data_IF_880957476282
#
_entry.id   IF_880957476282
#
_cell.length_a   1.000
_cell.length_b   1.000
_cell.length_c   1.000
_cell.angle_alpha   90.00
_cell.angle_beta   90.00
_cell.angle_gamma   90.00
#
_symmetry.space_group_name_H-M   'P 1'
#
loop_
_entity.id
_entity.type
_entity.pdbx_description
1 polymer ?
#
# COMPACT_ATOMS: atom_id res chain seq x y z
N UNK A 1 21.61 -7.02 38.16
CA UNK A 1 21.90 -7.02 36.49
C UNK A 1 20.57 -5.56 36.08
N UNK A 2 21.61 -4.34 35.99
CA UNK A 2 21.06 -3.04 35.48
C UNK A 2 20.74 -3.02 34.02
N UNK A 3 19.19 -2.75 33.35
CA UNK A 3 19.28 -2.62 32.36
C UNK A 3 20.22 -1.56 31.92
N UNK A 4 20.45 -1.60 30.73
CA UNK A 4 21.03 -0.69 29.80
C UNK A 4 20.40 0.66 29.30
N UNK A 5 21.14 1.92 30.07
CA UNK A 5 20.58 3.60 29.63
C UNK A 5 20.65 3.57 28.28
N UNK A 6 19.68 4.49 27.78
CA UNK A 6 19.42 5.23 26.81
C UNK A 6 20.13 4.38 25.71
N UNK A 7 18.37 4.30 24.64
CA UNK A 7 18.47 4.23 23.17
C UNK A 7 18.18 6.04 22.56
N UNK A 8 19.26 6.34 22.10
CA UNK A 8 19.10 7.35 21.18
C UNK A 8 18.57 7.90 20.59
N UNK A 9 17.94 8.64 19.83
CA UNK A 9 16.77 8.86 18.40
C UNK A 9 17.37 8.83 16.86
N UNK A 10 19.13 9.00 17.48
CA UNK A 10 19.55 9.35 16.52
C UNK A 10 20.61 7.71 15.81
N UNK A 11 20.42 6.95 16.75
CA UNK A 11 20.87 5.65 16.57
C UNK A 11 19.67 4.86 15.40
N UNK A 12 18.30 5.05 15.57
CA UNK A 12 17.33 4.33 14.76
C UNK A 12 17.43 5.23 13.24
N UNK A 13 18.19 6.55 13.16
CA UNK A 13 18.13 7.28 11.82
C UNK A 13 19.20 6.97 11.21
N UNK A 14 20.58 6.15 12.13
CA UNK A 14 22.04 6.28 11.62
C UNK A 14 21.96 4.32 10.90
N UNK A 15 20.80 3.85 11.29
CA UNK A 15 20.26 2.57 10.91
C UNK A 15 19.59 2.36 9.45
N UNK A 16 19.15 3.91 8.97
CA UNK A 16 18.48 3.45 7.39
C UNK A 16 19.58 4.56 6.74
N UNK A 17 20.36 5.01 6.77
CA UNK A 17 21.48 6.14 6.10
C UNK A 17 21.41 4.68 4.30
N UNK A 18 21.04 4.70 3.39
CA UNK A 18 22.12 4.13 2.24
C UNK A 18 22.40 5.32 1.21
N UNK A 19 23.40 6.02 1.24
CA UNK A 19 24.10 6.22 0.49
C UNK A 19 24.22 6.59 -0.39
N UNK A 20 24.02 5.43 -1.04
CA UNK A 20 24.23 5.55 -2.75
C UNK A 20 22.79 6.06 -2.88
N UNK A 21 21.28 5.94 -2.30
CA UNK A 21 20.28 6.46 -2.64
C UNK A 21 20.54 8.06 -3.15
N UNK A 22 21.03 8.89 -2.03
CA UNK A 22 21.36 10.42 -1.97
C UNK A 22 21.84 10.33 -3.04
N UNK A 23 23.30 10.07 -3.00
CA UNK A 23 24.45 10.24 -4.42
C UNK A 23 23.76 10.09 -5.99
N UNK A 24 22.93 9.84 -6.03
CA UNK A 24 21.72 9.15 -7.14
C UNK A 24 20.95 10.86 -7.46
N UNK A 25 20.36 10.60 -6.38
CA UNK A 25 18.98 11.87 -6.42
C UNK A 25 19.83 13.19 -7.27
N UNK A 26 20.99 13.40 -5.72
CA UNK A 26 21.57 14.93 -6.28
C UNK A 26 22.51 14.82 -7.76
N UNK A 27 22.88 13.90 -8.25
CA UNK A 27 23.71 13.54 -9.36
C UNK A 27 22.89 14.09 -10.67
N UNK A 28 21.31 13.20 -10.42
CA UNK A 28 19.95 13.98 -11.21
C UNK A 28 19.55 14.86 -10.93
N UNK A 29 19.28 15.35 -10.02
CA UNK A 29 19.12 16.93 -10.03
C UNK A 29 19.92 18.08 -10.61
N UNK A 30 21.23 17.33 -10.38
CA UNK A 30 22.53 18.53 -11.06
C UNK A 30 22.63 18.39 -12.09
N UNK A 31 22.00 17.21 -13.48
CA UNK A 31 21.85 17.11 -14.34
C UNK A 31 20.90 17.92 -15.29
N UNK A 32 19.55 17.52 -14.58
CA UNK A 32 18.34 18.52 -14.66
C UNK A 32 18.25 20.06 -14.98
N UNK A 33 19.15 20.18 -13.66
CA UNK A 33 19.62 22.20 -13.81
C UNK A 33 20.65 22.43 -14.72
N UNK A 34 21.61 21.42 -15.15
CA UNK A 34 22.69 22.25 -16.20
C UNK A 34 22.03 21.70 -17.47
N UNK A 35 20.57 21.16 -17.75
CA UNK A 35 20.40 21.14 -18.89
C UNK A 35 19.35 22.05 -18.79
N UNK A 36 19.18 23.03 -17.76
CA UNK A 36 18.10 24.43 -18.16
C UNK A 36 16.42 23.44 -18.24
N UNK A 37 16.32 22.44 -17.68
CA UNK A 37 15.06 22.02 -17.55
C UNK A 37 14.44 22.79 -16.21
N UNK A 38 13.43 23.98 -16.55
CA UNK A 38 12.77 24.18 -15.14
C UNK A 38 11.48 23.26 -15.05
N UNK A 39 11.45 22.59 -14.14
CA UNK A 39 10.05 21.55 -13.98
C UNK A 39 9.51 21.99 -13.01
N UNK A 40 8.69 23.18 -13.49
CA UNK A 40 7.24 23.49 -12.63
C UNK A 40 6.63 22.62 -12.27
N UNK A 41 6.54 22.10 -11.38
CA UNK A 41 5.30 21.20 -10.83
C UNK A 41 3.76 22.01 -10.11
N UNK A 42 3.10 22.60 -11.51
CA UNK A 42 2.23 22.89 -11.06
C UNK A 42 1.18 22.87 -10.06
N UNK A 43 1.10 23.38 -9.20
CA UNK A 43 0.19 23.57 -8.01
C UNK A 43 -1.51 23.60 -7.93
N UNK A 44 -1.97 23.48 -9.26
CA UNK A 44 -3.41 24.07 -9.76
C UNK A 44 -4.23 23.03 -10.20
N UNK A 45 -4.86 22.02 -9.04
CA UNK A 45 -6.22 21.46 -9.43
C UNK A 45 -6.55 21.18 -7.59
N UNK A 46 -7.01 22.40 -7.10
CA UNK A 46 -8.75 21.98 -6.11
C UNK A 46 -9.83 22.04 -6.99
N UNK A 47 -10.44 21.29 -7.05
CA UNK A 47 -11.91 20.67 -7.39
C UNK A 47 -12.22 20.90 -8.73
N UNK A 48 -11.57 20.63 -10.15
CA UNK A 48 -11.66 20.31 -11.19
C UNK A 48 -12.15 19.04 -11.14
N UNK A 49 -14.14 18.09 -10.94
CA UNK A 49 -14.00 16.65 -11.06
C UNK A 49 -13.43 15.89 -12.03
N UNK A 50 -12.37 15.60 -11.14
CA UNK A 50 -11.19 14.94 -12.36
C UNK A 50 -11.93 13.37 -12.71
N UNK A 51 -12.16 13.81 -13.95
CA UNK A 51 -13.04 12.63 -14.80
C UNK A 51 -12.86 11.40 -14.80
N UNK A 52 -13.69 10.44 -14.84
CA UNK A 52 -13.07 8.91 -14.61
C UNK A 52 -12.59 8.32 -15.97
N UNK A 53 -11.79 8.98 -16.46
CA UNK A 53 -10.90 8.55 -17.45
C UNK A 53 -9.64 7.78 -16.84
N UNK A 54 -9.04 6.94 -17.49
CA UNK A 54 -7.86 6.32 -17.16
C UNK A 54 -6.87 7.32 -17.93
N UNK A 55 -5.15 6.90 -17.72
CA UNK A 55 -4.27 7.60 -17.99
C UNK A 55 -4.53 7.51 -19.61
N UNK A 56 -3.37 8.30 -19.90
CA UNK A 56 -3.38 8.42 -21.42
C UNK A 56 -1.79 7.34 -21.29
N UNK A 57 -2.12 6.69 -22.38
CA UNK A 57 -1.05 5.04 -22.67
C UNK A 57 0.23 5.83 -23.35
N UNK A 58 0.29 7.03 -24.53
CA UNK A 58 1.21 7.48 -24.82
C UNK A 58 1.91 8.99 -23.87
N UNK A 59 1.29 9.58 -23.22
CA UNK A 59 2.09 10.90 -22.42
C UNK A 59 2.14 10.27 -21.17
N UNK A 60 1.38 9.51 -20.49
CA UNK A 60 1.20 9.16 -19.13
C UNK A 60 0.60 10.00 -18.34
N UNK A 61 0.02 11.28 -19.03
CA UNK A 61 -1.25 12.02 -17.60
C UNK A 61 -2.18 11.48 -17.86
N UNK A 62 -2.47 11.00 -15.90
CA UNK A 62 -2.85 10.95 -15.15
C UNK A 62 -4.51 11.00 -15.63
N UNK A 63 -5.76 10.55 -15.48
CA UNK A 63 -6.85 10.18 -15.62
C UNK A 63 -7.20 11.73 -16.93
N UNK A 64 -6.35 11.48 -18.58
CA UNK A 64 -7.10 12.42 -19.21
C UNK A 64 -7.28 11.27 -20.59
N UNK A 65 -7.06 9.86 -20.74
CA UNK A 65 -7.70 9.15 -21.37
C UNK A 65 -9.14 9.22 -21.51
N UNK A 66 -9.10 10.32 -22.47
CA UNK A 66 -10.89 10.71 -22.78
C UNK A 66 -11.20 9.98 -24.36
N UNK A 67 -10.11 9.52 -25.05
CA UNK A 67 -10.51 8.89 -25.71
C UNK A 67 -9.77 7.14 -26.21
N UNK A 68 -10.02 6.54 -26.71
CA UNK A 68 -9.80 4.59 -27.08
C UNK A 68 -9.51 4.98 -28.58
N UNK A 69 -8.33 3.72 -29.06
CA UNK A 69 -8.18 3.48 -30.31
C UNK A 69 -9.78 2.58 -30.76
N UNK A 70 -9.76 3.24 -31.74
CA UNK A 70 -11.41 2.45 -32.34
C UNK A 70 -10.78 1.29 -32.86
N UNK A 71 -10.19 1.08 -33.52
CA UNK A 71 -9.66 -0.40 -33.93
C UNK A 71 -9.93 -1.29 -32.61
N UNK A 72 -8.51 -1.53 -31.71
CA UNK A 72 -8.54 -2.21 -30.83
C UNK A 72 -9.41 -1.94 -29.33
N UNK A 73 -9.95 -0.68 -29.28
CA UNK A 73 -10.45 -0.59 -27.57
C UNK A 73 -9.69 -0.65 -26.35
N UNK A 74 -8.32 -1.08 -26.78
CA UNK A 74 -7.70 -1.51 -25.65
C UNK A 74 -6.89 -0.58 -25.15
N UNK A 75 -6.53 0.69 -26.19
CA UNK A 75 -5.18 1.58 -25.44
C UNK A 75 -6.41 3.03 -25.29
N UNK A 76 -6.13 3.98 -24.23
CA UNK A 76 -6.33 5.44 -24.19
C UNK A 76 -5.46 6.26 -24.33
N UNK A 77 -6.19 7.72 -24.85
CA UNK A 77 -5.56 8.69 -25.08
C UNK A 77 -6.45 9.71 -24.78
N UNK A 78 -5.43 11.23 -24.41
CA UNK A 78 -5.84 12.01 -23.99
C UNK A 78 -6.19 13.26 -25.04
N UNK A 79 -5.74 12.80 -26.38
CA UNK A 79 -6.09 13.60 -27.37
C UNK A 79 -5.01 12.67 -28.93
N UNK A 80 -5.74 13.33 -29.84
CA UNK A 80 -5.83 12.75 -31.45
C UNK A 80 -4.10 12.49 -32.09
N UNK A 81 -3.31 13.77 -31.39
CA UNK A 81 -1.97 14.00 -31.33
C UNK A 81 -1.18 13.16 -30.66
N UNK A 82 -1.72 12.77 -29.23
CA UNK A 82 -0.91 11.24 -28.52
C UNK A 82 -1.02 10.48 -29.35
N UNK A 83 -2.67 10.07 -30.21
CA UNK A 83 -2.93 8.60 -30.30
C UNK A 83 -1.98 8.42 -32.22
N UNK A 84 -1.83 10.06 -32.41
CA UNK A 84 -1.14 9.72 -34.04
C UNK A 84 0.92 9.33 -33.48
N UNK A 85 1.09 9.90 -32.77
CA UNK A 85 2.03 9.76 -31.95
C UNK A 85 2.93 8.29 -31.15
N UNK A 86 1.60 7.83 -30.77
CA UNK A 86 2.01 6.46 -30.36
C UNK A 86 1.78 5.51 -31.31
N UNK A 87 1.00 5.91 -32.01
CA UNK A 87 0.82 5.24 -33.61
C UNK A 87 1.87 4.62 -34.19
N UNK A 88 2.85 5.98 -34.51
CA UNK A 88 3.81 5.77 -35.23
C UNK A 88 5.47 5.72 -34.48
N UNK A 89 5.21 5.84 -33.22
CA UNK A 89 6.76 5.54 -32.34
C UNK A 89 7.06 3.82 -32.99
N UNK A 90 8.36 3.87 -32.72
CA UNK A 90 9.34 2.52 -32.98
C UNK A 90 8.46 1.60 -31.53
N UNK A 91 8.17 0.30 -32.01
CA UNK A 91 7.35 -0.32 -31.10
C UNK A 91 5.64 0.03 -31.06
N UNK A 92 5.59 1.34 -31.07
CA UNK A 92 4.17 2.37 -30.74
C UNK A 92 3.06 1.44 -31.33
N UNK A 93 1.92 1.46 -30.85
CA UNK A 93 0.54 0.90 -31.04
C UNK A 93 0.30 0.37 -32.22
N UNK A 94 0.96 1.10 -33.29
CA UNK A 94 0.25 0.40 -35.08
C UNK A 94 0.82 -1.32 -34.91
N UNK A 95 2.25 -1.46 -34.00
CA UNK A 95 2.25 -2.93 -34.09
C UNK A 95 1.29 -4.28 -34.11
N UNK A 96 0.49 -3.66 -32.62
CA UNK A 96 0.09 -4.00 -31.86
C UNK A 96 -1.46 -4.62 -32.24
N UNK A 97 -1.62 -3.21 -32.56
CA UNK A 97 -2.94 -2.69 -32.25
C UNK A 97 -4.51 -3.88 -33.29
N UNK A 98 -3.91 -4.12 -34.17
CA UNK A 98 -4.70 -5.55 -34.90
C UNK A 98 -5.27 -6.37 -33.83
N UNK A 99 -3.77 -6.82 -33.38
CA UNK A 99 -3.91 -8.43 -31.93
C UNK A 99 -4.93 -7.91 -31.26
N UNK A 100 -4.46 -6.61 -30.54
CA UNK A 100 -4.49 -6.71 -29.35
C UNK A 100 -6.21 -6.70 -28.92
N UNK A 101 -7.42 -6.44 -29.43
CA UNK A 101 -8.46 -7.05 -28.75
C UNK A 101 -8.39 -8.35 -28.74
N UNK A 102 -7.94 -9.42 -29.69
CA UNK A 102 -8.51 -10.93 -29.85
C UNK A 102 -7.19 -11.38 -28.73
N UNK A 103 -5.88 -10.51 -28.40
CA UNK A 103 -5.00 -10.65 -27.12
C UNK A 103 -5.35 -10.66 -26.17
N UNK A 104 -6.42 -9.45 -26.06
CA UNK A 104 -6.77 -8.95 -24.36
C UNK A 104 -8.34 -9.85 -24.28
N UNK A 105 -8.67 -10.94 -25.47
CA UNK A 105 -9.69 -11.81 -25.00
C UNK A 105 -8.97 -12.93 -24.55
N UNK A 106 -8.30 -13.50 -25.23
CA UNK A 106 -7.62 -14.44 -25.38
C UNK A 106 -6.97 -14.90 -23.80
N UNK A 107 -6.31 -13.64 -23.09
CA UNK A 107 -5.67 -13.42 -22.10
C UNK A 107 -6.72 -13.36 -21.08
N UNK A 108 -7.67 -12.44 -20.97
CA UNK A 108 -8.80 -12.63 -20.05
C UNK A 108 -9.65 -14.09 -20.54
N UNK A 109 -10.01 -15.10 -20.98
CA UNK A 109 -10.44 -16.20 -21.21
C UNK A 109 -9.27 -17.00 -20.37
N UNK A 110 -7.80 -17.10 -21.12
CA UNK A 110 -7.25 -18.02 -19.86
C UNK A 110 -6.91 -17.98 -18.48
N UNK A 111 -7.07 -16.18 -18.42
CA UNK A 111 -7.24 -15.89 -16.71
C UNK A 111 -8.79 -16.59 -16.11
N UNK A 112 -9.52 -16.84 -16.43
CA UNK A 112 -11.03 -17.07 -16.25
C UNK A 112 -11.05 -18.77 -16.70
N UNK A 113 -10.72 -19.22 -17.23
CA UNK A 113 -10.41 -21.05 -17.24
C UNK A 113 -9.47 -21.49 -16.15
N UNK A 114 -8.07 -20.81 -16.08
CA UNK A 114 -7.14 -21.13 -14.94
C UNK A 114 -7.97 -20.85 -13.48
N UNK A 115 -8.58 -19.55 -13.21
CA UNK A 115 -9.59 -19.43 -12.00
C UNK A 115 -10.85 -20.45 -12.80
N UNK A 116 -11.46 -21.07 -13.17
CA UNK A 116 -12.57 -22.01 -12.90
C UNK A 116 -12.17 -23.25 -12.52
N UNK A 117 -10.66 -23.91 -13.18
CA UNK A 117 -9.96 -24.96 -12.74
C UNK A 117 -9.25 -24.49 -11.53
N UNK A 118 -9.07 -23.85 -10.88
CA UNK A 118 -8.99 -23.42 -9.32
C UNK A 118 -10.18 -23.48 -8.37
N UNK A 119 -11.33 -23.10 -9.30
CA UNK A 119 -12.57 -22.55 -8.52
C UNK A 119 -13.12 -24.26 -8.19
N UNK A 120 -13.18 -25.36 -9.13
CA UNK A 120 -13.69 -26.47 -9.15
C UNK A 120 -12.56 -27.16 -8.24
N UNK A 121 -11.44 -26.94 -8.21
CA UNK A 121 -10.40 -27.73 -7.62
C UNK A 121 -10.35 -27.49 -5.83
N UNK A 122 -10.83 -26.11 -5.43
CA UNK A 122 -11.12 -26.27 -4.02
C UNK A 122 -12.10 -26.39 -3.60
N UNK A 123 -13.42 -26.37 -4.67
CA UNK A 123 -14.65 -27.43 -3.95
C UNK A 123 -14.17 -29.13 -3.70
N UNK A 124 -13.67 -29.57 -4.57
CA UNK A 124 -13.76 -31.15 -4.63
C UNK A 124 -12.51 -31.65 -3.77
N UNK A 125 -11.20 -31.40 -3.04
CA UNK A 125 -10.27 -32.28 -2.03
C UNK A 125 -9.13 -31.71 -1.75
N UNK A 126 -8.66 -31.39 -1.06
CA UNK A 126 -6.75 -31.12 -0.72
C UNK A 126 -5.74 -30.87 -1.90
N UNK A 127 -5.55 -29.70 -2.81
CA UNK A 127 -5.25 -30.16 -3.39
C UNK A 127 -3.36 -30.38 -3.62
N UNK A 128 -3.17 -31.39 -4.30
CA UNK A 128 -1.31 -31.68 -4.17
C UNK A 128 -1.18 -30.48 -4.85
N UNK A 129 -0.03 -29.90 -4.49
CA UNK A 129 0.80 -28.60 -5.24
C UNK A 129 0.50 -27.82 -5.89
N UNK A 130 1.14 -28.41 -7.39
CA UNK A 130 1.63 -27.66 -8.06
C UNK A 130 0.56 -27.55 -9.25
N UNK A 131 -0.39 -28.41 -9.35
CA UNK A 131 -1.48 -27.94 -10.18
C UNK A 131 -2.00 -26.47 -10.73
N UNK A 132 -2.10 -26.08 -9.01
CA UNK A 132 -2.88 -25.21 -8.43
C UNK A 132 -2.01 -23.65 -8.89
N UNK A 133 -0.86 -24.18 -8.22
CA UNK A 133 0.61 -23.06 -8.19
C UNK A 133 1.01 -22.78 -9.86
N UNK A 134 0.69 -23.49 -10.51
CA UNK A 134 0.89 -23.53 -12.22
C UNK A 134 -0.23 -22.81 -12.59
N UNK A 135 -1.19 -22.79 -12.16
CA UNK A 135 -2.21 -22.35 -12.39
C UNK A 135 -2.12 -20.82 -12.19
N UNK A 136 -2.55 -20.75 -11.45
CA UNK A 136 -2.13 -19.37 -10.16
C UNK A 136 -0.89 -18.44 -10.81
N UNK A 137 0.17 -19.24 -10.96
CA UNK A 137 1.73 -18.69 -11.92
C UNK A 137 1.30 -18.34 -13.19
N UNK A 138 0.71 -19.02 -13.71
CA UNK A 138 0.22 -18.77 -15.38
C UNK A 138 -0.45 -17.54 -15.22
N UNK A 139 -1.28 -17.35 -14.49
CA UNK A 139 -2.44 -16.27 -13.92
C UNK A 139 -1.39 -15.18 -13.01
N UNK A 140 -0.13 -15.02 -12.59
CA UNK A 140 0.55 -14.21 -12.12
C UNK A 140 1.39 -13.67 -13.76
N UNK A 141 2.00 -14.31 -14.24
CA UNK A 141 2.68 -14.06 -15.41
C UNK A 141 1.94 -13.65 -16.70
N UNK A 142 0.25 -14.08 -16.86
CA UNK A 142 -0.26 -13.26 -17.40
C UNK A 142 -0.92 -11.77 -16.79
N UNK A 143 -0.79 -11.48 -15.97
CA UNK A 143 -0.68 -10.21 -14.77
C UNK A 143 0.39 -9.29 -15.24
N UNK A 144 1.47 -10.00 -14.97
CA UNK A 144 3.02 -9.92 -15.19
C UNK A 144 3.49 -9.07 -16.44
N UNK A 145 3.28 -9.82 -17.39
CA UNK A 145 4.18 -9.82 -18.41
C UNK A 145 3.66 -9.29 -19.25
N UNK A 146 2.51 -8.93 -19.72
CA UNK A 146 1.09 -9.26 -20.79
C UNK A 146 0.82 -8.06 -21.38
N UNK A 147 0.93 -6.57 -20.53
CA UNK A 147 0.25 -5.28 -21.06
C UNK A 147 -1.12 -5.41 -19.98
N UNK A 148 -1.63 -6.04 -18.89
CA UNK A 148 -2.78 -5.58 -18.52
C UNK A 148 -2.93 -4.41 -17.39
N UNK A 149 -1.33 -3.71 -17.75
CA UNK A 149 -0.94 -2.52 -17.17
C UNK A 149 -2.12 -1.26 -18.19
N UNK A 150 -2.69 -1.87 -19.13
CA UNK A 150 -3.27 -0.17 -19.78
C UNK A 150 -4.60 -1.09 -20.79
N UNK A 151 -5.50 -0.68 -20.04
CA UNK A 151 -6.42 -0.14 -20.53
C UNK A 151 -7.39 -1.33 -21.30
N UNK A 152 -7.48 -2.44 -22.03
CA UNK A 152 -7.24 -2.93 -23.01
C UNK A 152 -7.89 -4.78 -22.23
N UNK A 153 -6.86 -5.11 -22.00
CA UNK A 153 -7.11 -6.66 -21.22
C UNK A 153 -7.84 -6.74 -20.02
N UNK A 154 -7.71 -5.75 -19.23
CA UNK A 154 -8.34 -5.56 -18.29
C UNK A 154 -9.76 -5.24 -18.19
N UNK A 155 -10.24 -3.98 -18.77
CA UNK A 155 -11.46 -4.02 -19.62
C UNK A 155 -12.33 -5.33 -19.67
N UNK A 156 -11.51 -6.31 -20.94
CA UNK A 156 -12.38 -7.47 -21.32
C UNK A 156 -12.27 -8.44 -20.35
N UNK A 157 -11.57 -8.31 -19.36
CA UNK A 157 -11.30 -8.99 -18.25
C UNK A 157 -12.51 -8.82 -17.38
N UNK A 158 -12.68 -7.67 -17.23
CA UNK A 158 -14.07 -7.20 -16.05
C UNK A 158 -15.08 -7.91 -16.92
N UNK A 159 -15.40 -8.03 -18.33
CA UNK A 159 -16.62 -8.43 -18.81
C UNK A 159 -16.71 -9.82 -19.20
N UNK A 160 -15.50 -10.49 -18.98
CA UNK A 160 -15.80 -11.90 -18.44
C UNK A 160 -15.60 -12.27 -17.26
N UNK A 161 -15.77 -11.57 -16.01
CA UNK A 161 -16.07 -12.04 -14.25
C UNK A 161 -14.62 -12.06 -13.81
N UNK A 162 -13.57 -11.10 -14.37
CA UNK A 162 -12.68 -10.98 -13.40
C UNK A 162 -12.87 -10.48 -11.86
N UNK A 163 -14.13 -9.76 -11.57
CA UNK A 163 -13.97 -8.72 -10.26
C UNK A 163 -14.75 -10.64 -9.34
N UNK A 164 -15.28 -10.90 -10.31
CA UNK A 164 -15.99 -12.37 -9.73
C UNK A 164 -15.08 -13.19 -8.73
N UNK A 165 -13.57 -13.57 -9.60
CA UNK A 165 -13.22 -14.41 -10.13
C UNK A 165 -12.08 -13.48 -8.82
N UNK A 166 -11.54 -12.16 -8.79
CA UNK A 166 -10.68 -11.94 -7.84
C UNK A 166 -11.74 -11.52 -6.40
N UNK A 167 -13.01 -11.44 -6.21
CA UNK A 167 -13.83 -11.32 -5.45
C UNK A 167 -14.00 -12.71 -4.34
N UNK A 168 -14.11 -14.24 -5.43
CA UNK A 168 -13.73 -15.13 -4.67
C UNK A 168 -12.61 -15.49 -4.12
N UNK A 169 -11.38 -15.05 -4.57
CA UNK A 169 -10.34 -15.45 -4.05
C UNK A 169 -9.90 -14.58 -2.94
N UNK A 170 -10.53 -13.29 -2.49
CA UNK A 170 -10.52 -13.04 -1.29
C UNK A 170 -11.59 -13.43 -0.15
N UNK A 171 -12.36 -14.45 -0.83
CA UNK A 171 -13.48 -14.96 0.07
C UNK A 171 -12.86 -16.15 0.81
N UNK A 172 -12.51 -17.23 0.31
CA UNK A 172 -11.77 -18.79 0.96
C UNK A 172 -10.80 -18.25 1.66
N UNK A 173 -11.71 -18.88 2.70
CA UNK A 173 -10.25 -18.80 3.92
C UNK A 173 -9.14 -19.38 4.08
N UNK A 174 -7.91 -18.12 4.06
CA UNK A 174 -6.75 -17.83 4.07
C UNK A 174 -5.85 -19.12 4.46
N UNK A 175 -6.62 -19.97 5.30
CA UNK A 175 -5.53 -21.16 5.96
C UNK A 175 -5.00 -22.16 4.85
N UNK A 176 -5.56 -22.13 3.80
CA UNK A 176 -4.74 -22.91 2.58
C UNK A 176 -3.66 -22.00 1.61
N UNK A 177 -4.06 -20.76 1.79
CA UNK A 177 -3.58 -19.73 0.45
C UNK A 177 -2.50 -19.09 1.10
N UNK A 178 -2.21 -19.37 2.40
CA UNK A 178 -0.92 -18.79 2.70
C UNK A 178 0.34 -19.45 2.65
N UNK A 179 0.35 -20.33 2.69
CA UNK A 179 1.70 -21.26 1.82
C UNK A 179 1.45 -21.25 0.42
N UNK A 180 0.80 -21.02 -0.07
CA UNK A 180 0.54 -21.17 -1.34
C UNK A 180 0.65 -20.18 -2.82
N UNK A 181 -0.28 -19.13 -1.96
CA UNK A 181 -0.32 -17.79 -3.42
C UNK A 181 0.41 -16.82 -2.71
N UNK A 182 0.85 -16.95 -1.63
CA UNK A 182 2.18 -15.73 -1.52
C UNK A 182 2.05 -14.53 -2.77
N UNK A 183 2.51 -14.88 -3.46
CA UNK A 183 2.93 -14.89 -4.99
C UNK A 183 1.61 -14.00 -5.89
N UNK A 184 0.64 -14.73 -5.30
CA UNK A 184 -0.60 -14.54 -5.58
C UNK A 184 -0.96 -13.09 -5.04
N UNK A 185 -1.30 -13.08 -3.60
CA UNK A 185 -1.60 -12.09 -3.32
C UNK A 185 -1.09 -10.36 -3.61
N UNK A 186 0.56 -10.74 -3.32
CA UNK A 186 1.55 -9.36 -4.23
C UNK A 186 0.85 -9.69 -5.82
N UNK A 187 1.80 -10.44 -6.71
CA UNK A 187 0.38 -10.00 -7.66
C UNK A 187 -0.99 -9.16 -7.89
N UNK A 188 -1.61 -9.88 -7.54
CA UNK A 188 -3.34 -9.14 -7.29
C UNK A 188 -2.97 -7.46 -6.60
N UNK A 189 -2.40 -7.57 -5.57
CA UNK A 189 -2.23 -6.14 -4.78
C UNK A 189 -1.14 -5.38 -6.07
N UNK A 190 -0.52 -5.85 -6.36
CA UNK A 190 0.56 -4.84 -7.37
C UNK A 190 0.60 -4.50 -8.51
N UNK A 191 -0.26 -5.65 -9.40
CA UNK A 191 -0.43 -5.80 -10.84
C UNK A 191 -1.89 -5.70 -11.23
N UNK A 192 -2.58 -5.43 -10.34
CA UNK A 192 -4.39 -5.38 -10.92
C UNK A 192 -4.58 -3.73 -10.93
N UNK A 193 -3.96 -3.64 -9.87
CA UNK A 193 -4.12 -2.00 -9.22
C UNK A 193 -3.06 -0.73 -9.69
N UNK A 194 -1.67 -1.74 -10.13
CA UNK A 194 -0.47 -0.45 -10.26
C UNK A 194 -0.39 0.15 -11.87
N UNK A 195 0.39 1.27 -12.08
CA UNK A 195 0.58 0.99 -13.32
C UNK A 195 2.38 0.79 -12.92
N UNK A 196 2.71 0.53 -14.34
CA UNK A 196 4.21 -0.43 -14.43
C UNK A 196 5.34 0.00 -13.74
N UNK A 197 4.97 1.17 -12.72
CA UNK A 197 6.39 1.38 -12.46
C UNK A 197 6.65 1.54 -10.90
N UNK A 198 5.54 0.30 -10.24
CA UNK A 198 5.35 0.12 -8.69
C UNK A 198 5.42 1.60 -7.70
N UNK A 199 5.12 2.66 -8.38
CA UNK A 199 5.02 4.14 -7.91
C UNK A 199 3.70 4.70 -8.18
N UNK A 200 2.99 4.36 -8.65
CA UNK A 200 1.36 5.05 -8.74
C UNK A 200 0.25 3.70 -8.58
N UNK A 201 -1.10 4.15 -8.25
CA UNK A 201 -1.80 3.35 -8.21
C UNK A 201 -3.23 4.06 -9.04
N UNK A 202 -3.72 2.91 -10.07
CA UNK A 202 -4.76 3.51 -10.96
C UNK A 202 -6.02 3.68 -10.02
N UNK A 203 -6.18 4.60 -9.66
CA UNK A 203 -7.66 5.02 -9.28
C UNK A 203 -8.84 4.66 -9.68
N UNK A 204 -8.48 4.39 -11.38
CA UNK A 204 -10.12 4.12 -11.84
C UNK A 204 -10.34 2.78 -11.75
N UNK A 205 -9.11 1.94 -11.39
CA UNK A 205 -9.20 0.13 -11.38
C UNK A 205 -10.06 -0.13 -10.09
N UNK A 206 -9.21 0.48 -9.09
CA UNK A 206 -9.60 0.68 -7.51
C UNK A 206 -11.02 0.72 -7.39
N UNK A 207 -11.59 2.07 -8.11
CA UNK A 207 -13.00 2.38 -7.92
C UNK A 207 -13.66 1.60 -8.71
N UNK A 208 -13.68 0.75 -10.05
CA UNK A 208 -14.41 -0.19 -11.09
C UNK A 208 -14.51 -1.69 -9.81
N UNK A 209 -13.17 -1.93 -9.26
CA UNK A 209 -13.19 -3.20 -8.52
C UNK A 209 -14.37 -3.18 -7.06
N UNK A 210 -14.10 -1.68 -6.48
CA UNK A 210 -15.29 -1.84 -4.90
C UNK A 210 -16.66 -1.47 -5.83
N UNK A 211 -16.68 -0.83 -6.63
CA UNK A 211 -17.75 -0.81 -6.98
C UNK A 211 -18.61 -1.90 -7.81
N UNK A 212 -17.99 -3.07 -7.97
CA UNK A 212 -18.07 -4.52 -8.52
C UNK A 212 -19.27 -5.15 -7.95
N UNK A 213 -19.40 -5.37 -6.75
CA UNK A 213 -20.15 -5.84 -5.99
C UNK A 213 -20.06 -4.69 -4.35
N UNK A 214 -21.21 -4.95 -3.68
CA UNK A 214 -21.58 -4.23 -2.18
C UNK A 214 -20.65 -4.57 -1.46
N UNK A 215 -20.09 -5.84 -1.54
CA UNK A 215 -18.93 -5.61 -0.22
C UNK A 215 -17.52 -6.38 -1.00
N UNK A 216 -17.15 -6.10 -2.17
CA UNK A 216 -15.62 -6.35 -2.97
C UNK A 216 -14.29 -5.10 -2.32
N UNK A 217 -15.13 -4.09 -1.39
CA UNK A 217 -13.80 -3.52 -0.95
C UNK A 217 -13.44 -4.24 0.85
N UNK A 218 -14.70 -4.49 1.26
CA UNK A 218 -14.82 -5.56 2.66
C UNK A 218 -13.87 -6.48 2.69
N UNK A 219 -14.04 -7.72 1.87
CA UNK A 219 -13.38 -8.94 1.13
C UNK A 219 -12.54 -8.38 1.19
N UNK A 220 -11.76 -7.61 -0.13
CA UNK A 220 -10.41 -7.39 -0.51
C UNK A 220 -9.62 -6.78 0.67
N UNK A 221 -9.82 -5.60 1.31
CA UNK A 221 -9.39 -5.21 3.11
C UNK A 221 -9.15 -6.16 3.83
N UNK A 222 -10.36 -7.28 4.41
CA UNK A 222 -10.03 -8.45 4.90
C UNK A 222 -9.19 -9.40 5.18
N UNK A 223 -8.85 -9.75 3.54
CA UNK A 223 -8.08 -9.97 2.83
C UNK A 223 -6.23 -10.30 3.00
N UNK A 224 -6.14 -8.53 2.32
CA UNK A 224 -5.23 -8.04 2.92
C UNK A 224 -5.05 -7.99 4.37
N UNK A 225 -5.35 -7.98 4.86
CA UNK A 225 -5.02 -7.34 6.32
C UNK A 225 -4.81 -9.05 7.08
N UNK A 226 -4.92 -9.90 6.47
CA UNK A 226 -4.93 -11.26 6.95
C UNK A 226 -3.93 -11.53 7.02
N UNK A 227 -2.79 -10.92 5.76
CA UNK A 227 -1.18 -10.91 5.40
C UNK A 227 -0.20 -10.50 6.77
N UNK A 228 -1.05 -9.56 7.57
CA UNK A 228 -0.11 -9.12 9.13
C UNK A 228 -0.65 -10.07 9.58
N UNK A 229 -1.89 -10.76 10.05
CA UNK A 229 -2.06 -11.70 11.08
C UNK A 229 -1.29 -12.78 10.63
N UNK A 230 -0.84 -13.13 9.38
CA UNK A 230 0.06 -14.66 9.23
C UNK A 230 1.52 -13.72 9.59
N UNK A 231 1.82 -13.24 9.59
CA UNK A 231 3.27 -12.52 10.03
C UNK A 231 3.01 -12.59 11.15
N UNK A 232 2.40 -11.98 11.91
CA UNK A 232 2.53 -12.06 13.26
C UNK A 232 2.37 -13.19 13.95
N UNK A 233 1.96 -14.35 13.44
CA UNK A 233 1.38 -15.67 13.87
C UNK A 233 2.88 -16.73 13.28
N UNK A 234 2.64 -16.93 12.38
CA UNK A 234 3.33 -17.86 11.63
C UNK A 234 4.72 -17.39 11.34
N UNK A 235 4.91 -16.01 11.09
CA UNK A 235 6.36 -15.32 10.99
C UNK A 235 6.84 -15.06 11.95
N UNK A 236 6.34 -14.73 13.33
CA UNK A 236 7.17 -14.73 14.37
C UNK A 236 7.55 -16.56 14.94
N UNK A 237 6.39 -17.26 14.71
CA UNK A 237 6.64 -18.82 14.83
C UNK A 237 7.81 -19.31 14.11
N UNK A 238 8.18 -18.85 12.69
CA UNK A 238 9.58 -19.32 12.07
C UNK A 238 10.32 -18.60 12.25
N UNK A 239 10.65 -17.70 13.16
CA UNK A 239 11.94 -16.75 13.79
C UNK A 239 12.66 -18.36 15.28
N UNK A 240 11.70 -18.44 15.86
CA UNK A 240 11.80 -19.29 16.90
C UNK A 240 11.87 -20.63 16.41
N UNK A 241 11.65 -21.31 14.99
CA UNK A 241 12.33 -22.53 14.65
C UNK A 241 13.12 -22.10 13.45
N UNK A 242 14.20 -21.33 14.03
CA UNK A 242 15.30 -20.53 13.09
C UNK A 242 14.75 -20.93 11.21
N UNK A 243 13.63 -20.99 10.50
CA UNK A 243 12.96 -20.77 9.54
C UNK A 243 12.91 -19.04 8.90
N UNK A 244 14.44 -18.65 8.62
CA UNK A 244 14.44 -17.18 8.48
C UNK A 244 14.02 -17.17 7.01
N UNK A 245 13.87 -17.72 6.31
CA UNK A 245 13.62 -17.87 5.13
C UNK A 245 12.36 -17.31 4.78
N UNK A 246 11.65 -18.28 5.36
CA UNK A 246 10.11 -18.37 5.69
C UNK A 246 9.79 -16.85 6.27
N UNK A 247 10.39 -16.62 7.36
CA UNK A 247 10.26 -15.32 8.29
C UNK A 247 10.09 -14.24 7.11
N UNK A 248 11.50 -14.25 6.35
CA UNK A 248 11.61 -13.07 5.41
C UNK A 248 10.56 -12.68 4.70
N UNK A 249 9.89 -13.98 3.65
CA UNK A 249 8.93 -14.04 3.00
C UNK A 249 7.58 -13.15 3.68
N UNK A 250 7.32 -13.88 4.58
CA UNK A 250 5.97 -13.58 5.26
C UNK A 250 6.08 -11.78 5.34
N UNK A 251 7.57 -11.31 6.26
CA UNK A 251 7.56 -10.01 6.43
C UNK A 251 7.78 -9.16 5.14
N UNK A 252 8.46 -9.82 3.94
CA UNK A 252 8.02 -8.82 2.86
C UNK A 252 6.61 -8.48 2.14
N UNK A 253 6.04 -9.85 2.33
CA UNK A 253 4.63 -9.90 2.02
C UNK A 253 3.28 -8.89 2.64
N UNK A 254 3.76 -8.75 4.38
CA UNK A 254 3.06 -7.69 4.83
C UNK A 254 3.71 -6.39 4.81
N UNK A 255 4.80 -5.90 4.58
CA UNK A 255 5.04 -4.55 4.11
C UNK A 255 5.03 -4.66 2.71
N UNK A 256 4.40 -5.42 1.62
CA UNK A 256 3.80 -5.12 0.22
C UNK A 256 2.43 -4.98 0.58
N UNK A 257 2.19 -5.15 1.49
CA UNK A 257 0.52 -5.18 1.61
C UNK A 257 0.22 -3.72 2.36
N UNK A 258 1.16 -3.90 3.07
CA UNK A 258 1.15 -2.39 4.03
C UNK A 258 1.33 -0.96 2.59
N UNK A 259 2.83 -1.16 2.21
CA UNK A 259 3.18 -0.60 0.97
C UNK A 259 1.62 0.21 -0.25
N UNK A 260 1.20 -1.41 -0.73
CA UNK A 260 0.06 -1.00 -1.62
C UNK A 260 -1.22 -0.20 -1.00
N UNK A 261 -1.47 -0.46 0.36
CA UNK A 261 -2.88 0.35 0.81
C UNK A 261 -2.11 2.12 1.04
N UNK A 262 -1.10 2.08 1.28
CA UNK A 262 -0.27 3.71 1.23
C UNK A 262 -0.44 4.25 -0.23
N UNK A 263 -0.32 3.66 -1.03
CA UNK A 263 -0.44 4.11 -2.76
C UNK A 263 -2.04 4.29 -2.80
N UNK A 264 -3.07 3.43 -2.64
CA UNK A 264 -4.33 3.41 -2.53
C UNK A 264 -5.11 4.45 -1.88
N UNK A 265 -3.99 4.99 -0.77
CA UNK A 265 -4.61 5.85 0.09
C UNK A 265 -4.13 7.39 -0.19
N UNK A 266 -2.81 7.41 -1.03
CA UNK A 266 -2.03 8.45 -1.48
C UNK A 266 -2.72 8.94 -2.56
N UNK A 267 -3.64 8.12 -3.24
CA UNK A 267 -4.26 8.36 -4.49
C UNK A 267 -5.55 8.81 -3.84
N UNK A 268 -6.20 10.30 -4.00
CA UNK A 268 -7.64 10.97 -3.69
C UNK A 268 -8.58 9.75 -4.17
N UNK A 269 -8.65 9.47 -5.71
CA UNK A 269 -9.85 9.36 -6.20
C UNK A 269 -9.98 7.95 -5.74
N UNK A 270 -9.04 6.68 -5.38
CA UNK A 270 -9.06 5.34 -5.21
C UNK A 270 -9.70 5.32 -3.67
N UNK A 271 -9.06 6.31 -2.80
CA UNK A 271 -9.63 7.10 -1.51
C UNK A 271 -11.26 7.16 -1.17
N UNK A 272 -11.16 8.34 -2.15
CA UNK A 272 -12.66 8.45 -2.14
C UNK A 272 -14.17 7.53 -3.24
N UNK A 273 -13.27 6.71 -3.52
CA UNK A 273 -13.85 5.79 -4.18
C UNK A 273 -14.63 4.37 -2.90
N UNK A 274 -13.30 4.21 -1.95
CA UNK A 274 -13.74 3.57 -0.84
C UNK A 274 -14.33 4.19 0.40
N UNK A 275 -14.03 5.20 0.57
CA UNK A 275 -14.54 5.93 1.93
C UNK A 275 -15.98 6.19 1.72
N UNK A 276 -16.33 6.82 0.12
CA UNK A 276 -17.82 7.55 -0.25
C UNK A 276 -18.72 6.42 -0.66
N UNK A 277 -17.95 5.46 -1.57
CA UNK A 277 -18.96 4.71 -2.37
C UNK A 277 -19.40 5.39 -3.78
N UNK A 278 -20.48 5.18 -3.87
CA UNK A 278 -21.21 5.35 -5.19
C UNK A 278 -21.85 6.87 -4.94
N UNK A 279 -21.77 7.44 -3.90
CA UNK A 279 -22.58 8.78 -3.59
C UNK A 279 -21.73 9.92 -3.41
N UNK A 280 -20.44 9.72 -3.73
CA UNK A 280 -19.22 10.69 -3.31
C UNK A 280 -19.31 11.50 -2.24
N UNK A 281 -20.42 11.31 -1.12
CA UNK A 281 -20.82 12.57 -0.64
C UNK A 281 -20.62 11.18 1.19
N UNK A 282 -20.59 12.16 1.75
CA UNK A 282 -20.49 11.66 3.73
C UNK A 282 -22.30 11.31 4.10
N UNK A 283 -22.68 9.61 4.05
CA UNK A 283 -23.45 9.25 3.89
C UNK A 283 -23.42 8.32 5.36
N UNK A 284 -24.30 7.45 5.70
CA UNK A 284 -24.65 6.85 6.67
C UNK A 284 -23.66 5.48 6.35
N UNK A 285 -24.23 4.84 5.06
CA UNK A 285 -23.27 3.92 4.30
C UNK A 285 -21.50 4.14 4.60
N UNK A 286 -21.08 5.28 4.26
CA UNK A 286 -19.83 5.95 4.14
C UNK A 286 -19.23 5.88 5.94
N UNK A 287 -20.53 6.42 6.29
CA UNK A 287 -19.56 6.56 8.38
C UNK A 287 -19.40 5.18 8.49
N UNK A 288 -20.36 4.48 8.44
CA UNK A 288 -20.64 3.01 8.87
C UNK A 288 -19.18 2.14 8.23
N UNK A 289 -19.07 2.20 7.15
CA UNK A 289 -17.94 1.66 6.51
C UNK A 289 -16.77 2.24 6.99
N UNK A 290 -16.20 3.90 7.40
CA UNK A 290 -15.15 4.25 7.83
C UNK A 290 -15.01 3.63 9.66
N UNK A 291 -16.06 3.40 10.10
CA UNK A 291 -15.81 2.52 11.40
C UNK A 291 -15.73 1.02 11.55
N UNK A 292 -16.12 0.71 10.52
CA UNK A 292 -15.59 -0.54 10.31
C UNK A 292 -14.00 -0.63 10.04
N UNK A 293 -13.71 0.26 8.76
CA UNK A 293 -11.98 -0.12 8.83
C UNK A 293 -11.37 0.15 9.83
N UNK A 294 -11.78 1.39 11.26
CA UNK A 294 -11.22 1.31 11.90
C UNK A 294 -11.45 0.34 13.17
N UNK A 295 -12.70 -0.19 13.07
CA UNK A 295 -12.42 -1.45 13.81
C UNK A 295 -11.46 -2.82 13.20
N UNK A 296 -11.41 -2.77 11.96
CA UNK A 296 -10.12 -4.09 11.47
C UNK A 296 -8.83 -3.11 11.54
N UNK A 297 -8.29 -2.16 11.67
CA UNK A 297 -7.17 -1.42 11.99
C UNK A 297 -6.94 -1.84 13.09
N UNK A 298 -7.87 -1.42 13.95
CA UNK A 298 -7.68 -1.56 15.76
C UNK A 298 -7.43 -3.12 16.12
N UNK A 299 -8.07 -4.08 15.19
CA UNK A 299 -7.68 -5.63 15.45
C UNK A 299 -6.32 -5.91 15.11
N UNK A 300 -5.69 -4.95 13.60
CA UNK A 300 -4.31 -5.54 13.56
C UNK A 300 -3.29 -4.60 14.54
N UNK A 301 -3.22 -3.45 14.70
CA UNK A 301 -2.80 -2.69 15.63
C UNK A 301 -2.51 -3.44 17.23
N UNK A 302 -3.64 -4.45 17.24
CA UNK A 302 -3.65 -5.16 18.93
C UNK A 302 -2.45 -6.01 19.06
N UNK A 303 -1.89 -6.74 17.49
CA UNK A 303 -1.64 -7.58 17.29
C UNK A 303 0.38 -7.09 17.34
N UNK A 304 0.62 -6.19 17.01
CA UNK A 304 1.52 -5.43 16.94
C UNK A 304 1.90 -4.41 18.62
N UNK A 305 1.34 -4.98 19.76
CA UNK A 305 1.58 -4.55 20.63
C UNK A 305 3.17 -5.03 20.73
N UNK A 306 4.30 -4.64 20.98
CA UNK A 306 5.60 -4.40 20.82
C UNK A 306 5.97 -5.31 21.63
N UNK A 307 6.26 -6.53 20.91
CA UNK A 307 6.28 -8.11 21.67
C UNK A 307 6.65 -8.20 22.68
N UNK A 308 7.22 -8.28 23.59
CA UNK A 308 8.21 -8.50 24.46
C UNK A 308 8.75 -9.73 24.58
N UNK A 309 7.82 -10.87 23.28
CA UNK A 309 8.27 -11.97 23.44
C UNK A 309 9.66 -11.65 22.05
N UNK A 310 9.55 -10.61 20.90
CA UNK A 310 10.31 -10.86 20.06
C UNK A 310 11.78 -10.15 20.69
N UNK A 311 11.79 -9.06 21.52
CA UNK A 311 12.90 -9.05 22.22
C UNK A 311 13.37 -9.90 22.96
N UNK A 312 12.83 -10.57 23.47
CA UNK A 312 13.20 -11.97 24.16
C UNK A 312 13.69 -12.81 23.16
N UNK A 313 13.21 -12.67 21.70
CA UNK A 313 14.17 -13.82 20.56
C UNK A 313 15.38 -13.19 20.26
N UNK A 314 15.39 -11.75 20.19
CA UNK A 314 15.94 -10.72 19.26
C UNK A 314 17.48 -10.29 20.06
N UNK A 315 17.18 -10.52 21.57
CA UNK A 315 17.94 -10.08 22.35
C UNK A 315 19.43 -10.42 21.89
N UNK A 316 19.63 -11.28 21.23
CA UNK A 316 21.24 -11.42 20.91
C UNK A 316 21.46 -10.94 19.29
N UNK A 317 20.57 -10.79 18.51
CA UNK A 317 20.77 -10.24 17.13
C UNK A 317 20.10 -8.81 16.67
N UNK A 318 20.37 -7.76 16.86
CA UNK A 318 19.91 -6.80 16.81
C UNK A 318 19.64 -6.42 15.25
N UNK A 319 19.86 -7.10 14.02
CA UNK A 319 19.35 -6.85 12.78
C UNK A 319 17.53 -7.69 12.95
N UNK A 320 17.82 -8.29 13.85
CA UNK A 320 16.15 -8.78 13.88
C UNK A 320 15.25 -8.02 14.50
N UNK A 321 15.48 -6.84 15.48
CA UNK A 321 14.52 -6.14 16.03
C UNK A 321 14.25 -4.94 15.21
N UNK A 322 15.42 -4.36 14.48
CA UNK A 322 15.66 -3.52 13.32
C UNK A 322 13.89 -4.01 12.43
N UNK A 323 13.93 -4.87 12.10
CA UNK A 323 13.52 -5.88 10.89
C UNK A 323 11.65 -5.76 11.11
N UNK A 324 11.20 -6.32 12.63
CA UNK A 324 9.89 -6.19 13.03
C UNK A 324 9.10 -4.90 12.97
N UNK A 325 9.90 -4.00 13.25
CA UNK A 325 9.81 -2.29 13.46
C UNK A 325 9.21 -2.20 12.38
N UNK A 326 9.80 -2.62 10.88
CA UNK A 326 9.28 -2.11 9.91
C UNK A 326 7.62 -2.02 9.45
N UNK A 327 7.55 -3.37 9.67
CA UNK A 327 6.12 -3.97 9.29
C UNK A 327 5.26 -3.44 10.18
N UNK A 328 5.22 -2.69 11.25
CA UNK A 328 4.79 -1.95 12.24
C UNK A 328 4.48 -0.67 12.00
N UNK A 329 5.73 -0.05 11.57
CA UNK A 329 5.86 1.48 10.66
C UNK A 329 5.43 1.83 9.81
N UNK A 330 5.17 0.33 8.79
CA UNK A 330 4.18 0.68 7.54
C UNK A 330 2.90 0.49 7.87
N UNK A 331 1.97 -0.37 8.94
CA UNK A 331 0.99 -0.23 9.31
C UNK A 331 0.37 1.39 9.43
N UNK A 332 1.33 2.08 10.79
CA UNK A 332 1.15 2.81 10.90
C UNK A 332 1.07 3.81 10.12
N UNK A 333 1.82 3.94 9.31
CA UNK A 333 1.77 4.80 8.05
C UNK A 333 0.38 4.76 7.03
N UNK A 334 0.51 3.53 6.58
CA UNK A 334 -0.98 3.22 5.71
C UNK A 334 -2.72 3.87 6.71
N UNK A 335 -2.66 3.43 7.85
CA UNK A 335 -3.60 3.71 9.37
C UNK A 335 -3.51 5.08 9.09
N UNK A 336 -2.26 6.24 9.10
CA UNK A 336 -2.55 7.32 8.91
C UNK A 336 -3.00 7.92 7.79
N UNK A 337 -2.92 7.78 6.43
CA UNK A 337 -3.00 8.07 5.42
C UNK A 337 -4.65 8.07 5.12
N UNK A 338 -5.70 6.97 6.37
CA UNK A 338 -7.00 6.40 6.21
C UNK A 338 -7.26 7.75 7.31
N UNK A 339 -6.79 7.73 7.75
CA UNK A 339 -7.18 9.29 8.81
C UNK A 339 -7.31 10.50 8.22
N UNK A 340 -6.08 10.91 7.75
CA UNK A 340 -5.99 11.99 7.00
C UNK A 340 -6.97 12.33 5.67
N UNK A 341 -7.29 10.86 5.10
CA UNK A 341 -8.29 11.33 3.76
C UNK A 341 -9.80 10.76 4.38
N UNK A 342 -10.28 10.21 5.64
CA UNK A 342 -11.21 10.57 6.43
C UNK A 342 -11.18 11.77 6.91
N UNK A 343 -10.65 12.64 7.41
CA UNK A 343 -10.64 14.15 7.80
C UNK A 343 -10.63 14.96 7.11
N UNK A 344 -9.65 15.07 5.72
CA UNK A 344 -10.00 15.45 4.52
C UNK A 344 -11.56 15.60 3.70
N UNK A 345 -12.23 14.51 4.02
CA UNK A 345 -13.22 14.11 3.49
C UNK A 345 -14.33 14.82 4.77
N UNK A 346 -14.16 15.26 5.33
CA UNK A 346 -15.13 15.67 6.70
C UNK A 346 -15.72 14.74 7.21
N UNK A 347 -15.19 12.94 7.47
CA UNK A 347 -15.68 11.88 8.02
C UNK A 347 -15.26 11.95 9.29
N UNK A 348 -16.34 12.31 10.04
CA UNK A 348 -15.44 12.47 11.50
C UNK A 348 -16.30 10.97 12.44
N UNK A 349 -15.27 10.33 12.72
CA UNK A 349 -15.35 9.27 13.53
C UNK A 349 -15.22 8.97 14.88
N UNK A 350 -14.48 10.47 15.40
CA UNK A 350 -14.01 10.27 16.34
C UNK A 350 -13.13 10.33 17.01
N UNK A 351 -12.04 10.77 17.95
CA UNK A 351 -10.71 10.37 18.33
C UNK A 351 -10.26 9.24 17.98
N UNK A 352 -9.34 8.97 16.91
CA UNK A 352 -8.67 7.88 15.58
C UNK A 352 -7.97 7.29 16.88
N UNK A 353 -7.30 7.71 17.40
CA UNK A 353 -5.89 7.15 18.34
C UNK A 353 -6.61 6.10 19.42
N UNK A 354 -7.62 6.85 20.28
CA UNK A 354 -8.74 6.50 20.97
C UNK A 354 -9.10 5.36 20.99
N UNK A 355 -9.70 4.94 19.18
CA UNK A 355 -10.16 4.34 18.37
C UNK A 355 -9.27 2.96 18.44
N UNK A 356 -8.17 3.44 17.84
CA UNK A 356 -7.08 2.21 17.54
C UNK A 356 -6.79 1.55 18.76
N UNK A 357 -6.81 2.43 20.33
CA UNK A 357 -6.09 1.68 21.36
C UNK A 357 -4.66 2.06 21.58
N UNK A 358 -4.02 2.61 20.60
CA UNK A 358 -2.62 2.70 20.90
C UNK A 358 -2.34 2.88 22.20
N UNK A 359 -1.18 1.94 22.94
CA UNK A 359 -0.76 2.79 24.18
C UNK A 359 0.83 3.11 23.68
N UNK A 360 1.39 3.73 25.14
CA UNK A 360 2.79 4.25 25.15
C UNK A 360 3.05 4.77 23.77
N UNK A 361 4.26 4.10 23.57
CA UNK A 361 5.28 4.33 21.99
C UNK A 361 4.80 3.93 21.01
N UNK A 362 3.68 2.97 21.02
CA UNK A 362 2.99 3.12 19.90
C UNK A 362 2.05 4.14 19.41
N UNK A 363 1.48 4.45 20.06
CA UNK A 363 1.03 5.83 20.21
C UNK A 363 1.73 7.22 19.89
N UNK A 364 2.80 7.44 20.64
CA UNK A 364 3.92 8.00 20.21
C UNK A 364 4.51 7.82 18.83
N UNK A 365 4.94 6.71 18.41
CA UNK A 365 5.19 6.67 16.81
C UNK A 365 3.79 7.27 15.95
N UNK A 366 2.72 6.55 16.12
CA UNK A 366 1.79 7.32 15.19
C UNK A 366 1.38 8.63 15.53
N UNK A 367 1.55 9.39 15.83
CA UNK A 367 1.19 10.74 16.24
C UNK A 367 2.28 11.76 15.97
N UNK A 368 3.61 11.22 15.85
CA UNK A 368 4.36 12.22 15.87
C UNK A 368 5.60 11.79 15.06
N UNK A 369 4.98 10.52 14.27
CA UNK A 369 5.93 10.33 13.18
C UNK A 369 4.89 9.57 11.73
N UNK A 370 3.79 8.45 11.66
CA UNK A 370 3.50 8.36 10.90
C UNK A 370 1.98 9.16 10.55
N UNK A 371 1.82 10.39 11.56
CA UNK A 371 0.62 11.25 10.97
C UNK A 371 1.23 12.32 10.24
N UNK A 372 1.93 12.63 10.85
CA UNK A 372 3.18 14.06 9.89
C UNK A 372 3.42 13.53 8.38
N UNK A 373 4.11 12.17 8.44
CA UNK A 373 4.38 11.75 6.96
C UNK A 373 3.11 11.55 5.99
N UNK A 374 2.09 11.14 6.79
CA UNK A 374 1.05 10.77 5.64
C UNK A 374 0.42 12.43 5.23
N UNK A 375 0.01 13.04 6.37
CA UNK A 375 -0.19 14.61 5.71
C UNK A 375 0.50 15.43 4.87
N UNK A 376 1.93 14.84 4.99
CA UNK A 376 2.54 15.84 3.98
C UNK A 376 2.38 15.01 2.56
N UNK A 377 2.06 13.60 2.32
CA UNK A 377 1.45 12.77 1.23
C UNK A 377 0.73 13.50 0.83
N UNK A 378 -0.73 13.47 1.62
CA UNK A 378 -1.95 14.24 1.41
C UNK A 378 -1.90 15.34 0.86
N UNK A 379 -1.18 16.44 1.28
CA UNK A 379 -1.01 17.89 0.88
C UNK A 379 -0.19 17.66 -0.68
N UNK A 380 0.98 16.75 -0.46
CA UNK A 380 1.49 16.73 -2.64
C UNK A 380 0.49 15.99 -3.03
N UNK A 381 -0.50 15.04 -2.77
CA UNK A 381 -0.96 14.15 -3.48
C UNK A 381 0.21 12.87 -4.11
N UNK A 382 0.94 12.63 -3.92
CA UNK A 382 2.23 11.64 -4.25
C UNK A 382 2.80 11.33 -3.36
N UNK A 383 3.90 10.32 -3.39
CA UNK A 383 4.79 10.29 -2.40
C UNK A 383 6.40 10.83 -2.26
N UNK A 384 6.25 10.68 -0.76
CA UNK A 384 7.10 11.69 -0.51
C UNK A 384 8.65 11.84 -0.52
N UNK A 385 9.73 11.60 -1.05
CA UNK A 385 11.12 11.38 -0.55
C UNK A 385 11.27 11.81 0.90
N UNK A 386 12.76 10.64 1.27
CA UNK A 386 13.35 11.08 2.56
C UNK A 386 13.55 12.26 2.87
N UNK A 387 13.71 13.21 2.31
CA UNK A 387 14.08 14.62 2.50
C UNK A 387 13.01 15.10 3.41
N UNK A 388 11.43 15.28 2.18
CA UNK A 388 10.52 15.95 2.26
C UNK A 388 10.07 15.39 3.27
N UNK A 389 9.72 13.92 4.21
CA UNK A 389 9.14 13.22 4.81
C UNK A 389 10.63 13.76 6.18
N UNK A 390 11.82 13.87 6.48
CA UNK A 390 12.28 15.00 7.54
C UNK A 390 11.83 15.98 7.33
N UNK A 391 11.50 16.59 6.33
CA UNK A 391 10.82 18.26 6.83
C UNK A 391 9.83 18.19 7.16
N UNK A 392 8.86 17.13 7.12
CA UNK A 392 7.51 17.15 7.71
C UNK A 392 7.75 16.50 9.13
N UNK A 393 8.40 16.29 9.59
CA UNK A 393 8.90 15.50 11.04
C UNK A 393 9.63 16.48 11.67
N UNK A 394 10.27 17.83 11.48
CA UNK A 394 11.11 19.05 11.57
C UNK A 394 9.99 19.84 12.02
N UNK A 395 8.82 20.46 10.97
CA UNK A 395 8.06 20.77 10.69
C UNK A 395 6.97 20.71 12.18
N UNK A 396 6.92 19.41 12.10
CA UNK A 396 6.01 18.92 13.42
C UNK A 396 6.58 19.09 14.48
N UNK A 397 7.90 18.94 14.89
CA UNK A 397 8.42 19.29 16.31
C UNK A 397 8.63 20.54 16.60
N UNK A 398 8.74 21.52 15.38
CA UNK A 398 8.70 23.50 16.05
C UNK A 398 7.11 23.82 16.20
N UNK A 399 6.12 22.87 16.27
CA UNK A 399 5.02 23.31 16.48
C UNK A 399 4.53 22.40 18.32
N UNK A 400 5.29 22.18 18.79
CA UNK A 400 5.91 21.13 19.76
C UNK A 400 5.64 22.53 20.69
N UNK A 401 4.79 22.84 21.93
CA UNK A 401 5.16 23.96 22.54
C UNK A 401 6.48 23.62 23.57
N UNK A 402 7.30 24.89 23.64
CA UNK A 402 8.95 24.42 24.14
C UNK A 402 9.16 24.37 25.06
N UNK A 403 8.05 23.04 26.17
CA UNK A 403 8.39 22.33 27.37
C UNK A 403 7.69 21.07 27.10
N UNK A 404 7.93 20.08 26.05
CA UNK A 404 6.73 19.00 25.74
C UNK A 404 8.76 17.82 25.16
N UNK A 405 9.54 18.48 26.08
CA UNK A 405 10.69 17.18 25.67
C UNK A 405 10.35 16.03 26.61
N UNK A 406 10.39 15.12 26.02
CA UNK A 406 9.61 13.48 26.60
C UNK A 406 10.50 12.89 27.70
N UNK A 407 12.09 13.05 27.40
CA UNK A 407 13.39 13.06 28.39
C UNK A 407 13.04 13.74 29.80
N UNK A 408 12.53 14.76 29.28
CA UNK A 408 12.26 15.47 31.41
C UNK A 408 11.00 14.91 32.28
N UNK A 409 10.52 14.10 31.77
CA UNK A 409 9.72 13.06 32.84
C UNK A 409 9.75 12.44 33.70
N UNK A 410 11.21 11.97 33.65
CA UNK A 410 11.33 10.59 34.27
C UNK A 410 13.06 11.70 35.12
N UNK A 411 12.70 12.46 35.91
CA UNK A 411 13.23 12.98 37.11
C UNK A 411 13.08 12.15 38.47
N UNK A 412 13.33 10.49 38.36
CA UNK A 412 13.09 9.89 39.09
C UNK A 412 13.51 10.46 40.59
N UNK A 413 12.21 10.50 41.77
CA UNK A 413 12.29 10.73 43.33
C UNK A 413 13.54 10.25 43.70
N UNK A 414 15.02 11.01 44.23
CA UNK A 414 15.67 10.01 44.87
C UNK A 414 15.17 10.28 46.13
N UNK A 415 14.72 9.47 46.90
CA UNK A 415 14.52 9.37 48.52
C UNK A 415 15.75 9.68 48.91
N UNK A 416 15.35 10.70 49.47
CA UNK A 416 17.01 10.79 51.04
C UNK A 416 17.07 10.18 51.83
N UNK A 417 18.53 9.63 51.72
CA UNK A 417 18.97 9.00 53.15
C UNK A 417 19.12 10.08 54.37
N UNK A 418 18.54 10.27 55.27
CA UNK A 418 18.94 10.79 56.71
C UNK A 418 20.10 9.38 56.93
N UNK A 419 20.65 10.49 57.30
CA UNK A 419 22.02 9.97 58.04
C UNK A 419 21.72 9.88 59.37
N UNK A 420 21.80 9.27 60.52
CA UNK A 420 21.49 9.43 62.25
C UNK A 420 22.82 9.89 62.39
N UNK A 421 23.47 11.37 62.70
CA UNK A 421 24.61 11.26 63.62
C UNK A 421 24.71 10.59 64.77
N UNK A 422 25.62 9.94 65.20
CA UNK A 422 26.06 9.68 66.70
C UNK A 422 27.47 10.21 67.00
#
# INVERSE_FOLDING_TARGET
MSLPEKFDLLDIIDAMDGDYCKQASEAMMKKSKDAGINIEFSKHSNDLEVSDFPSCDFCGVEYSGKMFCSKCKCVFYCSKECQKKHWKAPGGHKVNCTNMEELCENKAQAFMDAYGKYKTFVGAFQPTNDAVLSSLGNLILLLQNDGLNQNGPYKKALELGLNDALFFLFQDEYKHVVDRCISVLETIHMQLFSNTAFNSIDGYRVKKYVRSKEDAFEKWFAASLKTFDIYQTQGLDAIKRNELDVYFVLKQLACNAAHFWSLVFTNRKAAKAILLGETKEVDDKARARAKWIVSQLKRVHSKFQYDKRIIAICSSDQSLHSSVSVVEGSVHHFTALIEGRMNEFQMNVGNFVQLLGLPGVNKFKYENMARPWANAIIEKGSMIDMNEANDALLKQAGKMPNGANPSSRIKGKKKGKKKNKK
#
